data_IF_252609727526
#
_entry.id   IF_252609727526
#
_cell.length_a   1.000
_cell.length_b   1.000
_cell.length_c   1.000
_cell.angle_alpha   90.00
_cell.angle_beta   90.00
_cell.angle_gamma   90.00
#
_symmetry.space_group_name_H-M   'P 1'
#
loop_
_entity.id
_entity.type
_entity.pdbx_description
1 polymer ?
#
# COMPACT_ATOMS: atom_id res chain seq x y z
N UNK A 1 6.90 -4.60 39.93
CA UNK A 1 5.94 -3.31 39.78
C UNK A 1 6.77 -1.89 40.39
N UNK A 2 7.23 -1.52 39.87
CA UNK A 2 7.69 -0.48 39.46
C UNK A 2 7.13 0.99 39.60
N UNK A 3 6.71 1.97 40.53
CA UNK A 3 5.94 2.76 40.63
C UNK A 3 7.24 3.67 40.91
N UNK A 4 7.71 4.44 40.65
CA UNK A 4 8.48 5.84 40.58
C UNK A 4 7.86 6.42 42.16
N UNK A 5 8.04 6.28 43.34
CA UNK A 5 7.26 7.20 44.42
C UNK A 5 7.50 8.46 44.52
N UNK A 6 8.52 8.89 43.27
CA UNK A 6 9.19 10.09 43.69
C UNK A 6 8.88 10.96 41.72
N UNK A 7 8.01 12.05 42.06
CA UNK A 7 7.50 13.14 40.92
C UNK A 7 8.82 13.67 41.06
N UNK A 8 8.94 14.08 39.86
CA UNK A 8 10.30 15.05 39.22
C UNK A 8 10.16 16.53 39.44
N UNK A 9 11.04 17.05 39.79
CA UNK A 9 10.73 18.87 39.90
C UNK A 9 9.85 19.62 38.69
N UNK A 10 10.22 18.83 37.68
CA UNK A 10 9.94 19.45 36.60
C UNK A 10 8.75 18.92 36.00
N UNK A 11 7.57 17.72 36.79
CA UNK A 11 6.65 17.63 36.45
C UNK A 11 5.40 19.01 36.66
N UNK A 12 4.72 19.13 35.55
CA UNK A 12 3.92 20.31 35.31
C UNK A 12 2.45 19.29 35.38
N UNK A 13 1.21 19.78 36.31
CA UNK A 13 0.32 19.46 36.40
C UNK A 13 -0.77 19.46 35.28
N UNK A 14 -1.56 18.89 34.91
CA UNK A 14 -2.39 18.87 33.83
C UNK A 14 -4.16 18.77 34.58
N UNK A 15 -5.00 19.51 34.09
CA UNK A 15 -6.33 19.48 34.36
C UNK A 15 -6.69 18.39 34.35
N UNK A 16 -7.62 17.77 35.10
CA UNK A 16 -8.47 16.22 34.48
C UNK A 16 -9.40 16.66 33.13
N UNK A 17 -9.81 17.95 32.80
CA UNK A 17 -10.34 18.04 31.55
C UNK A 17 -9.49 18.13 30.46
N UNK A 18 -8.04 18.64 30.75
CA UNK A 18 -7.56 18.48 29.38
C UNK A 18 -7.08 17.05 29.49
N UNK A 19 -6.83 16.36 30.34
CA UNK A 19 -6.62 14.94 30.71
C UNK A 19 -7.54 14.47 29.69
N UNK A 20 -9.02 14.26 30.04
CA UNK A 20 -9.82 13.88 29.37
C UNK A 20 -10.06 13.88 28.15
N UNK A 21 -10.24 15.04 27.89
CA UNK A 21 -10.03 15.47 26.38
C UNK A 21 -8.66 15.16 25.00
N UNK A 22 -7.81 15.09 26.06
CA UNK A 22 -6.48 15.04 25.03
C UNK A 22 -5.55 13.61 25.04
N UNK A 23 -5.84 13.14 26.11
CA UNK A 23 -5.14 11.64 26.54
C UNK A 23 -6.51 10.63 26.38
N UNK A 24 -7.53 10.42 27.79
CA UNK A 24 -8.15 9.47 27.92
C UNK A 24 -9.34 9.62 26.93
N UNK A 25 -9.94 10.19 26.24
CA UNK A 25 -11.07 10.71 25.04
C UNK A 25 -10.22 11.48 24.11
N UNK A 26 -9.14 11.13 23.12
CA UNK A 26 -9.04 11.77 21.82
C UNK A 26 -10.05 11.96 21.00
N UNK A 27 -10.08 12.89 20.35
CA UNK A 27 -11.17 13.04 19.38
C UNK A 27 -10.23 12.43 17.61
N UNK A 28 -11.22 11.55 16.99
CA UNK A 28 -10.44 10.69 15.75
C UNK A 28 -9.43 11.74 15.02
N UNK A 29 -8.27 11.56 14.10
CA UNK A 29 -7.68 11.99 13.28
C UNK A 29 -6.61 13.55 14.06
N UNK A 30 -6.96 13.48 15.61
CA UNK A 30 -5.82 14.62 15.96
C UNK A 30 -4.84 13.82 16.22
N UNK A 31 -3.56 14.49 16.43
CA UNK A 31 -2.23 14.13 16.82
C UNK A 31 -1.99 15.27 17.96
N UNK A 32 -1.33 14.36 19.25
CA UNK A 32 -0.71 14.97 20.58
C UNK A 32 0.18 15.49 20.61
N UNK A 33 0.51 16.94 20.88
CA UNK A 33 1.58 17.47 20.94
C UNK A 33 1.57 18.26 22.59
N UNK A 34 2.79 19.01 22.39
CA UNK A 34 3.29 19.88 23.91
C UNK A 34 3.65 21.21 23.80
N UNK A 35 2.50 21.72 24.55
CA UNK A 35 3.48 23.64 24.01
C UNK A 35 4.33 23.83 24.72
N UNK A 36 5.01 25.31 25.11
CA UNK A 36 5.91 25.65 25.54
C UNK A 36 6.24 25.29 27.38
N UNK A 37 4.91 25.01 27.59
CA UNK A 37 4.80 24.62 29.01
C UNK A 37 4.76 23.31 29.25
N UNK A 38 4.81 22.12 28.56
CA UNK A 38 5.08 20.77 28.26
C UNK A 38 3.10 20.27 28.37
N UNK A 39 2.62 21.22 28.72
CA UNK A 39 0.73 20.76 28.56
C UNK A 39 0.51 20.04 27.01
N UNK A 40 -0.07 18.89 27.02
CA UNK A 40 -0.52 18.09 26.12
C UNK A 40 -1.70 18.72 25.30
N UNK A 41 -1.95 19.16 23.95
CA UNK A 41 -3.22 19.51 23.47
C UNK A 41 -2.81 18.85 22.09
N UNK A 42 -4.17 19.07 21.53
CA UNK A 42 -4.58 18.05 19.89
C UNK A 42 -4.56 19.68 18.77
N UNK A 43 -3.60 19.08 18.14
CA UNK A 43 -3.64 19.38 16.91
C UNK A 43 -4.98 18.85 15.62
N UNK A 44 -4.47 19.28 14.22
CA UNK A 44 -5.20 18.25 13.28
C UNK A 44 -3.98 17.39 12.59
N UNK A 45 -4.29 16.08 12.72
CA UNK A 45 -3.38 15.39 11.76
C UNK A 45 -3.10 15.70 10.77
N UNK A 46 -2.07 16.19 9.94
CA UNK A 46 -1.78 16.82 8.82
C UNK A 46 -2.80 15.66 7.76
N UNK A 47 -3.53 16.01 6.73
CA UNK A 47 -4.41 15.15 5.76
C UNK A 47 -3.30 14.15 4.71
N UNK A 48 -2.55 13.32 5.26
CA UNK A 48 -1.84 12.54 4.27
C UNK A 48 -2.99 12.38 3.10
N UNK A 49 -2.67 12.86 2.17
CA UNK A 49 -3.03 12.97 0.95
C UNK A 49 -2.58 12.42 0.55
N UNK A 50 -3.23 11.00 -0.69
CA UNK A 50 -2.72 9.33 -1.53
C UNK A 50 -1.84 9.93 -2.00
N UNK A 51 -0.36 9.59 -2.56
CA UNK A 51 0.63 9.73 -3.36
C UNK A 51 -0.15 8.63 -4.63
N UNK A 52 -0.66 9.02 -5.44
CA UNK A 52 -1.27 8.68 -6.80
C UNK A 52 -0.18 7.59 -7.52
N UNK A 53 1.12 8.35 -7.57
CA UNK A 53 2.41 7.56 -7.70
C UNK A 53 2.71 6.27 -7.00
N UNK A 54 2.38 6.51 -5.51
CA UNK A 54 2.52 5.21 -4.84
C UNK A 54 1.02 4.44 -5.17
N UNK A 55 0.20 4.82 -5.24
CA UNK A 55 -1.20 3.86 -5.57
C UNK A 55 -0.78 3.33 -7.11
N UNK A 56 -0.58 4.12 -7.77
CA UNK A 56 -0.59 3.42 -9.01
C UNK A 56 0.61 2.12 -9.28
N UNK A 57 2.02 2.63 -8.29
CA UNK A 57 2.99 1.31 -8.27
C UNK A 57 2.28 0.06 -7.05
N UNK A 58 1.71 0.32 -6.32
CA UNK A 58 0.71 -0.70 -5.54
C UNK A 58 -0.17 -1.42 -6.75
N UNK A 59 -0.63 -1.00 -7.11
CA UNK A 59 -1.76 -1.42 -8.28
C UNK A 59 -1.00 -2.13 -9.51
N UNK A 60 0.21 -1.67 -9.96
CA UNK A 60 0.93 -2.41 -10.74
C UNK A 60 1.54 -3.65 -9.99
N UNK A 61 1.64 -3.52 -9.10
CA UNK A 61 2.67 -4.92 -8.07
C UNK A 61 1.25 -5.88 -7.77
N UNK A 62 0.38 -5.71 -7.67
CA UNK A 62 -1.05 -6.51 -7.90
C UNK A 62 -1.40 -7.23 -8.67
N UNK A 63 -1.36 -6.35 -10.01
CA UNK A 63 -1.16 -6.93 -11.57
C UNK A 63 -0.62 -7.70 -11.39
N UNK A 64 0.86 -7.76 -11.55
CA UNK A 64 1.91 -8.26 -11.65
C UNK A 64 2.06 -9.97 -10.98
N UNK A 65 1.53 -9.72 -9.54
CA UNK A 65 1.23 -10.63 -9.19
C UNK A 65 0.01 -11.75 -9.35
N UNK A 66 -0.88 -11.19 -9.79
CA UNK A 66 -2.19 -11.82 -10.07
C UNK A 66 -2.06 -12.74 -11.20
N UNK A 67 -1.17 -11.94 -12.39
CA UNK A 67 -0.90 -12.83 -13.10
C UNK A 67 0.64 -13.81 -13.54
N UNK A 68 1.11 -13.82 -12.12
CA UNK A 68 2.22 -14.55 -12.39
C UNK A 68 2.30 -16.00 -12.25
N UNK A 69 1.54 -16.67 -11.98
CA UNK A 69 1.18 -17.98 -11.67
C UNK A 69 1.21 -18.42 -13.37
N UNK A 70 0.30 -18.24 -13.80
CA UNK A 70 0.32 -18.27 -15.48
C UNK A 70 1.61 -18.40 -16.30
N UNK A 71 2.42 -17.41 -15.78
CA UNK A 71 3.59 -17.95 -16.46
C UNK A 71 4.47 -19.22 -16.31
N UNK A 72 4.51 -19.07 -14.47
CA UNK A 72 4.79 -20.76 -13.68
C UNK A 72 4.64 -21.12 -13.99
N UNK A 73 2.80 -22.01 -14.20
CA UNK A 73 2.17 -23.05 -14.87
C UNK A 73 2.92 -23.44 -16.24
N UNK A 74 2.88 -22.51 -17.31
CA UNK A 74 2.93 -22.83 -18.19
C UNK A 74 4.72 -23.19 -18.77
N UNK A 75 5.38 -22.49 -17.89
CA UNK A 75 6.97 -23.29 -17.41
C UNK A 75 7.04 -24.58 -17.07
N UNK A 76 6.09 -24.90 -16.26
CA UNK A 76 6.08 -26.13 -15.59
C UNK A 76 5.25 -27.18 -16.43
N UNK A 77 4.18 -26.62 -17.11
CA UNK A 77 3.89 -27.60 -18.46
C UNK A 77 4.68 -28.37 -19.58
N UNK A 78 6.01 -27.17 -19.78
CA UNK A 78 6.93 -27.00 -20.95
C UNK A 78 7.73 -28.12 -20.29
N UNK A 79 8.27 -27.84 -18.95
CA UNK A 79 9.21 -29.00 -18.48
C UNK A 79 8.78 -30.32 -17.99
N UNK A 80 7.59 -30.63 -18.02
CA UNK A 80 7.18 -32.00 -17.60
C UNK A 80 6.56 -32.54 -19.10
N UNK A 81 6.50 -31.62 -20.05
CA UNK A 81 6.21 -32.24 -21.37
C UNK A 81 4.74 -32.60 -21.72
N UNK A 82 3.74 -31.94 -20.91
CA UNK A 82 2.50 -31.86 -20.90
C UNK A 82 1.98 -31.02 -22.40
N UNK A 83 0.87 -31.13 -22.90
CA UNK A 83 0.11 -30.12 -23.35
C UNK A 83 -0.14 -28.85 -22.51
N UNK A 84 0.36 -27.66 -23.23
CA UNK A 84 0.33 -26.44 -22.20
C UNK A 84 -1.19 -25.87 -22.66
N UNK A 85 -1.46 -25.15 -21.44
CA UNK A 85 -3.06 -24.79 -21.11
C UNK A 85 -3.17 -23.69 -22.20
N UNK A 86 -2.35 -22.70 -21.93
CA UNK A 86 -1.70 -21.42 -23.11
C UNK A 86 -1.36 -22.00 -24.45
N UNK A 87 -1.68 -21.43 -25.28
CA UNK A 87 -1.37 -21.39 -26.92
C UNK A 87 -0.18 -20.51 -26.44
N UNK A 88 1.14 -21.00 -27.84
CA UNK A 88 2.29 -19.90 -27.70
C UNK A 88 2.15 -18.36 -27.90
N UNK A 89 1.02 -18.16 -28.44
CA UNK A 89 0.61 -16.53 -28.87
C UNK A 89 0.02 -16.12 -27.18
N UNK A 90 -0.83 -16.67 -26.70
CA UNK A 90 -1.09 -16.49 -25.75
C UNK A 90 0.08 -15.99 -24.25
N UNK A 91 0.86 -17.22 -24.56
CA UNK A 91 1.65 -16.76 -23.48
C UNK A 91 3.01 -15.73 -24.26
N UNK A 92 3.11 -15.25 -25.48
CA UNK A 92 4.12 -14.38 -25.73
C UNK A 92 2.80 -13.02 -25.49
N UNK A 93 1.68 -12.96 -25.44
CA UNK A 93 1.30 -11.58 -24.90
C UNK A 93 0.96 -11.68 -23.73
N UNK A 94 1.37 -12.77 -22.86
CA UNK A 94 1.25 -12.81 -21.55
C UNK A 94 2.60 -12.00 -21.29
N UNK A 95 3.98 -12.28 -21.63
CA UNK A 95 5.01 -11.94 -21.37
C UNK A 95 4.81 -10.34 -21.66
N UNK A 96 4.50 -10.18 -22.86
CA UNK A 96 4.66 -8.50 -23.37
C UNK A 96 3.66 -7.76 -22.44
N UNK A 97 2.54 -8.22 -21.97
CA UNK A 97 1.83 -7.62 -20.72
C UNK A 97 2.41 -7.47 -19.55
N UNK A 98 2.93 -8.24 -18.88
CA UNK A 98 4.13 -8.14 -17.99
C UNK A 98 5.23 -7.07 -18.13
N UNK A 99 5.25 -7.27 -19.56
CA UNK A 99 6.95 -6.66 -19.72
C UNK A 99 6.39 -4.71 -19.51
N UNK A 100 5.11 -4.39 -20.30
CA UNK A 100 4.39 -3.37 -20.27
C UNK A 100 3.87 -2.78 -18.55
N UNK A 101 4.08 -3.88 -18.42
CA UNK A 101 3.61 -3.61 -16.31
C UNK A 101 4.82 -3.16 -15.70
N UNK A 102 5.60 -3.70 -16.03
CA UNK A 102 7.32 -3.42 -15.51
C UNK A 102 7.82 -1.95 -15.99
N UNK A 103 7.19 -1.79 -17.22
CA UNK A 103 7.75 -0.63 -18.06
C UNK A 103 6.63 0.74 -17.06
N UNK A 104 5.72 0.62 -16.80
CA UNK A 104 4.96 1.94 -16.93
C UNK A 104 5.64 2.82 -15.68
N UNK A 105 5.99 2.61 -14.59
CA UNK A 105 6.28 3.33 -13.70
C UNK A 105 7.47 4.59 -14.09
N UNK A 106 7.70 4.03 -15.12
CA UNK A 106 9.03 4.74 -16.35
C UNK A 106 8.09 5.75 -17.87
N UNK A 107 7.24 5.02 -17.57
CA UNK A 107 6.47 6.08 -18.86
C UNK A 107 5.99 7.38 -18.54
N UNK A 108 6.11 7.98 -19.33
CA UNK A 108 5.94 9.92 -19.27
C UNK A 108 4.10 10.02 -18.75
N UNK A 109 3.68 8.80 -18.85
CA UNK A 109 2.46 9.32 -18.93
C UNK A 109 1.63 8.86 -17.17
N UNK A 110 3.05 8.14 -16.57
CA UNK A 110 2.91 7.47 -14.71
C UNK A 110 2.38 9.00 -14.42
N UNK A 111 1.64 8.85 -13.69
CA UNK A 111 0.75 8.20 -13.04
C UNK A 111 -0.74 8.13 -13.27
N UNK A 112 -0.77 8.52 -14.68
CA UNK A 112 -2.78 8.59 -15.37
C UNK A 112 -2.69 7.19 -15.51
N UNK A 113 -4.45 6.80 -14.73
CA UNK A 113 -4.72 5.46 -14.77
C UNK A 113 -5.57 5.22 -16.33
N UNK A 114 -5.57 6.04 -16.84
CA UNK A 114 -5.77 5.92 -18.56
C UNK A 114 -5.43 5.65 -19.50
N UNK A 115 -4.00 5.51 -19.26
CA UNK A 115 -3.03 4.88 -19.82
C UNK A 115 -1.94 3.47 -19.27
N UNK A 116 -3.03 3.07 -18.06
CA UNK A 116 -2.67 1.43 -17.82
C UNK A 116 -2.02 0.67 -18.23
N UNK A 117 -1.45 -0.02 -18.93
CA UNK A 117 -1.55 -1.66 -19.45
C UNK A 117 -2.63 -2.26 -19.08
N UNK A 118 -3.49 -2.68 -20.45
CA UNK A 118 -4.17 -3.51 -20.43
C UNK A 118 -4.35 -4.83 -20.46
N UNK A 119 -5.01 -5.62 -19.66
CA UNK A 119 -5.25 -7.00 -19.60
C UNK A 119 -5.61 -7.31 -20.96
N UNK A 120 -5.00 -8.74 -21.29
CA UNK A 120 -5.46 -9.76 -22.79
C UNK A 120 -7.01 -10.36 -21.77
N UNK A 121 -7.99 -9.90 -22.45
CA UNK A 121 -9.13 -10.50 -22.19
C UNK A 121 -9.61 -12.28 -21.88
N UNK A 122 -8.33 -13.06 -22.09
CA UNK A 122 -8.70 -14.27 -22.03
C UNK A 122 -7.53 -14.70 -20.58
N UNK A 123 -6.67 -13.65 -20.21
CA UNK A 123 -6.10 -13.87 -18.71
C UNK A 123 -7.71 -13.58 -17.42
N UNK A 124 -8.84 -12.98 -17.86
CA UNK A 124 -9.84 -12.77 -16.56
C UNK A 124 -10.62 -14.23 -16.94
N UNK A 125 -10.04 -15.19 -18.09
CA UNK A 125 -11.04 -16.72 -18.78
C UNK A 125 -10.05 -17.57 -17.36
N UNK A 126 -8.90 -17.53 -17.46
CA UNK A 126 -7.80 -18.14 -16.80
C UNK A 126 -8.28 -18.37 -15.15
N UNK A 127 -8.55 -20.05 -14.29
CA UNK A 127 -8.52 -20.22 -13.59
C UNK A 127 -8.31 -20.95 -12.59
N UNK A 128 -7.86 -20.67 -11.61
CA UNK A 128 -7.03 -21.54 -10.69
C UNK A 128 -7.57 -22.84 -9.94
#
# INVERSE_FOLDING_TARGET
MGLHTSIPDDAVEISDERYLSVIGNPMPGKIRVHDELGLPYLIDAPEVLPDPAAQERQWRDLELASVMWLRERHRDQLEIGTATTLTGEQFKELLMYMQSLRDWPQSPDFPQAEHRPVAPSWIAEQTD
#
